data_IF_972081206935
#
_entry.id   IF_972081206935
#
_cell.length_a   1.000
_cell.length_b   1.000
_cell.length_c   1.000
_cell.angle_alpha   90.00
_cell.angle_beta   90.00
_cell.angle_gamma   90.00
#
_symmetry.space_group_name_H-M   'P 1'
#
loop_
_entity.id
_entity.type
_entity.pdbx_description
1 polymer ?
#
# COMPACT_ATOMS: atom_id res chain seq x y z
N UNK A 1 12.18 -8.37 -3.25
CA UNK A 1 13.00 -8.01 -2.33
C UNK A 1 12.47 -8.17 -0.62
N UNK A 2 12.87 -8.27 0.01
CA UNK A 2 12.91 -8.57 1.45
C UNK A 2 12.42 -7.21 2.07
N UNK A 3 12.12 -7.05 2.96
CA UNK A 3 11.56 -6.34 3.91
C UNK A 3 12.40 -6.21 5.18
N UNK A 4 12.75 -5.02 5.90
CA UNK A 4 13.53 -5.53 7.23
C UNK A 4 12.35 -5.81 8.09
N UNK A 5 12.79 -6.61 9.31
CA UNK A 5 11.92 -6.57 10.72
C UNK A 5 11.72 -5.74 11.26
N UNK A 6 10.36 -5.56 11.74
CA UNK A 6 9.61 -4.49 12.46
C UNK A 6 10.43 -4.14 13.67
N UNK A 7 10.82 -3.31 14.62
CA UNK A 7 11.38 -2.44 15.46
C UNK A 7 10.72 -2.91 16.72
N UNK A 8 11.48 -2.55 18.22
CA UNK A 8 10.71 -2.68 19.19
C UNK A 8 9.35 -1.74 19.48
N UNK A 9 9.32 -1.16 18.50
CA UNK A 9 7.85 0.04 18.30
C UNK A 9 6.79 -0.39 17.94
N UNK A 10 7.10 -1.51 16.71
CA UNK A 10 6.20 -2.33 15.89
C UNK A 10 6.15 -1.77 14.65
N UNK A 11 7.54 -1.04 14.18
CA UNK A 11 7.49 -0.06 13.15
C UNK A 11 8.24 -0.94 12.04
N UNK A 12 8.17 -1.10 10.71
CA UNK A 12 9.38 -0.75 9.62
C UNK A 12 10.72 0.13 9.95
N UNK A 13 12.02 -0.16 10.22
CA UNK A 13 12.62 1.43 10.11
C UNK A 13 12.28 2.42 8.87
N UNK A 14 12.63 3.63 9.64
CA UNK A 14 12.45 4.98 8.65
C UNK A 14 12.86 4.32 7.16
N UNK A 15 11.72 4.70 5.70
CA UNK A 15 12.49 4.85 4.97
C UNK A 15 11.55 4.22 4.05
N UNK A 16 11.63 4.32 2.79
CA UNK A 16 10.83 3.96 1.89
C UNK A 16 10.83 2.83 1.09
N UNK A 17 10.00 1.72 0.89
CA UNK A 17 10.95 0.34 0.60
C UNK A 17 9.94 -0.29 -0.53
N UNK A 18 10.00 0.02 -2.21
CA UNK A 18 9.75 -0.44 -3.25
C UNK A 18 9.30 -1.48 -2.92
N UNK A 19 8.01 -2.18 -3.43
CA UNK A 19 7.89 -3.77 -3.89
C UNK A 19 6.90 -3.40 -5.00
N UNK A 20 6.88 -4.67 -5.69
CA UNK A 20 5.86 -4.81 -6.57
C UNK A 20 4.72 -5.32 -6.12
N UNK A 21 3.71 -5.71 -6.34
CA UNK A 21 2.38 -6.59 -5.72
C UNK A 21 2.67 -7.91 -4.95
N UNK A 22 3.24 -8.32 -5.87
CA UNK A 22 3.95 -10.33 -5.94
C UNK A 22 4.72 -10.43 -4.85
N UNK A 23 5.41 -8.92 -4.70
CA UNK A 23 6.89 -8.88 -3.58
C UNK A 23 6.02 -8.58 -2.00
N UNK A 24 4.81 -7.40 -2.46
CA UNK A 24 4.58 -7.04 -0.97
C UNK A 24 3.98 -8.58 -0.58
N UNK A 25 2.97 -9.18 -0.89
CA UNK A 25 2.02 -10.35 -0.99
C UNK A 25 2.91 -11.93 0.02
N UNK A 26 4.30 -11.59 -0.54
CA UNK A 26 5.01 -12.42 0.21
C UNK A 26 6.18 -11.51 1.01
N UNK A 27 6.08 -10.60 1.09
CA UNK A 27 6.73 -10.28 2.58
C UNK A 27 6.14 -9.91 3.69
N UNK A 28 6.91 -9.43 4.74
CA UNK A 28 6.22 -9.81 6.21
C UNK A 28 5.14 -8.94 6.63
N UNK A 29 5.01 -7.97 5.52
CA UNK A 29 3.43 -7.34 5.81
C UNK A 29 2.64 -7.95 5.69
N UNK A 30 2.41 -8.91 5.05
CA UNK A 30 1.42 -9.81 4.71
C UNK A 30 1.43 -11.75 5.27
N UNK A 31 2.61 -12.01 5.27
CA UNK A 31 2.95 -13.16 5.97
C UNK A 31 3.40 -13.23 7.46
N UNK A 32 3.58 -12.45 8.09
CA UNK A 32 4.15 -12.08 8.79
C UNK A 32 5.95 -12.21 9.08
N UNK A 33 6.30 -11.57 10.00
CA UNK A 33 8.01 -11.65 10.71
C UNK A 33 8.16 -12.80 11.38
N UNK A 34 9.43 -13.11 10.29
CA UNK A 34 9.98 -14.54 11.41
C UNK A 34 8.98 -15.40 11.18
N UNK A 35 9.33 -16.45 12.17
CA UNK A 35 8.67 -17.70 12.54
C UNK A 35 6.76 -17.37 12.47
N UNK A 36 6.14 -17.96 11.89
CA UNK A 36 4.42 -17.96 12.12
C UNK A 36 4.56 -18.52 13.74
N UNK A 37 4.97 -19.29 14.38
CA UNK A 37 4.92 -19.38 15.62
C UNK A 37 5.06 -18.54 16.47
N UNK A 38 5.58 -17.07 16.02
CA UNK A 38 6.05 -16.29 17.13
C UNK A 38 4.85 -15.03 16.82
N UNK A 39 4.17 -15.09 16.05
CA UNK A 39 2.70 -14.30 15.54
C UNK A 39 1.91 -14.79 15.44
N UNK A 40 1.06 -15.75 16.09
CA UNK A 40 -0.19 -17.33 15.94
C UNK A 40 -1.29 -16.20 15.53
N UNK A 41 -1.53 -15.15 15.65
CA UNK A 41 -2.39 -14.31 15.26
C UNK A 41 -2.35 -13.89 14.40
N UNK A 42 -1.51 -13.68 13.53
CA UNK A 42 -1.16 -12.49 12.20
C UNK A 42 -1.79 -13.15 10.93
N UNK A 43 -2.98 -12.50 11.03
CA UNK A 43 -3.94 -12.52 9.83
C UNK A 43 -3.76 -12.02 8.27
N UNK A 44 -2.89 -13.28 8.26
CA UNK A 44 -2.32 -13.02 6.64
C UNK A 44 -3.09 -13.10 5.59
N UNK A 45 -4.43 -13.95 5.67
CA UNK A 45 -5.74 -14.16 4.54
C UNK A 45 -6.16 -12.54 4.47
N UNK A 46 -6.21 -11.96 5.29
CA UNK A 46 -7.08 -11.08 5.95
C UNK A 46 -5.95 -9.53 4.45
N UNK A 47 -5.09 -9.65 5.22
CA UNK A 47 -3.55 -9.21 4.59
C UNK A 47 -3.50 -9.07 2.96
N UNK A 48 -3.86 -10.13 3.12
CA UNK A 48 -4.00 -10.59 1.47
C UNK A 48 -4.52 -10.01 0.83
N UNK A 49 -5.94 -10.20 1.22
CA UNK A 49 -7.37 -9.62 0.60
C UNK A 49 -6.96 -7.45 0.90
N UNK A 50 -6.67 -7.26 1.98
CA UNK A 50 -6.21 -5.50 1.62
C UNK A 50 -5.44 -5.57 0.72
N UNK A 51 -4.47 -5.98 0.33
CA UNK A 51 -3.60 -5.75 -0.79
C UNK A 51 -4.12 -6.33 -2.01
N UNK A 52 -5.03 -7.17 -2.43
CA UNK A 52 -5.68 -7.90 -3.66
C UNK A 52 -6.59 -6.29 -3.69
N UNK A 53 -7.80 -5.53 -2.78
CA UNK A 53 -8.13 -4.27 -3.03
C UNK A 53 -7.47 -3.34 -3.34
N UNK A 54 -5.81 -3.21 -3.20
CA UNK A 54 -5.19 -1.95 -3.21
C UNK A 54 -4.72 -2.42 -4.66
N UNK A 55 -4.17 -3.58 -5.30
CA UNK A 55 -4.34 -3.88 -6.77
C UNK A 55 -5.19 -3.28 -7.16
N UNK A 56 -6.53 -3.32 -6.90
CA UNK A 56 -7.29 -2.93 -8.22
C UNK A 56 -7.33 -1.11 -8.04
N UNK A 57 -6.86 -0.42 -7.01
CA UNK A 57 -7.21 0.68 -7.05
C UNK A 57 -5.80 1.48 -7.91
N UNK A 58 -4.24 0.98 -7.36
CA UNK A 58 -3.25 1.20 -7.87
C UNK A 58 -2.89 1.64 -9.26
N UNK A 59 -3.38 0.35 -9.95
CA UNK A 59 -2.69 0.83 -11.17
C UNK A 59 -3.80 1.81 -12.15
N UNK A 60 -5.08 2.13 -11.77
CA UNK A 60 -5.41 3.14 -11.85
C UNK A 60 -4.73 4.89 -12.09
N UNK A 61 -4.40 4.92 -10.78
CA UNK A 61 -3.63 5.88 -10.46
C UNK A 61 -2.43 6.02 -11.44
N UNK A 62 -1.95 4.65 -11.45
CA UNK A 62 -0.47 4.75 -13.08
C UNK A 62 -1.40 5.06 -13.95
N UNK A 63 -1.69 4.81 -14.26
CA UNK A 63 -2.77 4.86 -16.04
C UNK A 63 -2.73 6.55 -16.14
N UNK A 64 -3.03 7.41 -14.76
CA UNK A 64 -2.93 8.87 -14.88
C UNK A 64 -2.18 9.45 -14.56
N UNK A 65 -1.09 8.93 -14.50
CA UNK A 65 0.47 9.36 -14.37
C UNK A 65 0.85 9.88 -13.24
N UNK A 66 0.31 9.38 -11.94
CA UNK A 66 0.75 9.06 -10.37
C UNK A 66 1.65 7.94 -10.43
N UNK A 67 2.97 8.14 -10.07
CA UNK A 67 3.77 7.17 -10.29
C UNK A 67 4.26 6.78 -9.02
N UNK A 68 4.22 7.48 -7.97
CA UNK A 68 5.17 7.45 -6.45
C UNK A 68 3.47 6.98 -5.71
N UNK A 69 2.79 6.00 -5.17
CA UNK A 69 2.27 5.82 -5.02
C UNK A 69 2.44 4.81 -3.41
N UNK A 70 2.06 5.16 -2.16
CA UNK A 70 2.68 4.67 -0.81
C UNK A 70 1.86 4.23 0.40
N UNK A 71 1.90 3.19 0.63
CA UNK A 71 1.14 2.82 2.14
C UNK A 71 1.55 2.70 2.98
N UNK A 72 0.59 2.80 3.79
CA UNK A 72 0.72 3.45 5.10
C UNK A 72 0.16 3.49 6.57
N UNK A 73 0.10 3.97 7.61
CA UNK A 73 -0.78 3.48 8.49
C UNK A 73 -0.36 1.77 9.32
N UNK A 74 -1.64 1.56 10.08
CA UNK A 74 -1.60 0.60 10.44
C UNK A 74 -1.57 -0.83 9.64
N UNK A 75 -1.81 -0.53 8.40
CA UNK A 75 -1.53 -2.01 7.64
C UNK A 75 0.34 -2.05 7.28
N UNK A 76 1.20 -1.04 7.94
CA UNK A 76 2.70 -1.26 7.68
C UNK A 76 3.32 -1.53 9.26
N UNK A 77 2.33 -1.88 10.16
CA UNK A 77 2.67 -1.95 11.35
C UNK A 77 2.86 -3.33 11.81
N UNK A 78 3.11 -3.69 13.23
CA UNK A 78 3.24 -4.96 13.87
C UNK A 78 1.80 -5.68 14.13
N UNK A 79 0.34 -5.03 13.45
CA UNK A 79 -0.66 -5.52 13.95
C UNK A 79 -1.54 -6.75 13.89
N UNK A 80 -1.41 -7.74 14.30
CA UNK A 80 -2.18 -9.05 13.61
C UNK A 80 -3.26 -8.91 12.84
N UNK A 81 -4.12 -7.64 12.45
CA UNK A 81 -5.26 -7.38 11.85
C UNK A 81 -5.74 -5.91 11.52
N UNK A 82 -4.84 -5.35 10.77
CA UNK A 82 -4.87 -3.78 10.36
C UNK A 82 -6.64 -3.90 9.93
N UNK A 83 -7.01 -2.76 9.69
CA UNK A 83 -8.78 -2.53 9.24
C UNK A 83 -9.03 -2.35 7.79
N UNK A 84 -7.59 -1.40 7.13
CA UNK A 84 -7.51 -0.75 5.68
C UNK A 84 -6.01 -0.65 5.61
N UNK A 85 -6.00 -0.49 4.33
CA UNK A 85 -4.74 0.25 3.92
C UNK A 85 -5.22 1.56 3.76
N UNK A 86 -3.98 2.34 4.45
CA UNK A 86 -4.24 4.29 4.26
C UNK A 86 -2.82 3.82 3.15
N UNK A 87 -3.05 5.20 2.32
CA UNK A 87 -2.00 5.59 1.44
C UNK A 87 -2.01 6.81 1.12
N UNK A 88 -1.05 7.38 0.46
CA UNK A 88 -0.29 8.71 -0.12
C UNK A 88 -0.28 8.67 -1.18
N UNK A 89 -0.24 9.72 -2.46
CA UNK A 89 0.98 9.96 -3.99
C UNK A 89 1.03 11.09 -4.02
N UNK A 90 2.40 11.10 -4.53
CA UNK A 90 3.10 12.13 -5.39
C UNK A 90 2.20 12.64 -5.99
N UNK A 91 1.98 14.22 -6.42
CA UNK A 91 1.35 14.73 -7.23
C UNK A 91 1.37 16.31 -7.47
N UNK A 92 1.47 16.93 -8.46
CA UNK A 92 1.19 18.40 -7.98
C UNK A 92 0.04 18.88 -8.02
N UNK A 93 0.47 20.16 -7.07
CA UNK A 93 -1.11 20.56 -6.96
C UNK A 93 -1.86 21.24 -7.85
N UNK A 94 -0.99 21.89 -8.44
CA UNK A 94 -2.55 21.88 -10.32
C UNK A 94 -2.97 20.48 -10.05
N UNK A 95 -3.21 19.32 -11.10
CA UNK A 95 -3.18 17.89 -11.18
C UNK A 95 -4.11 17.52 -10.09
N UNK A 96 -4.12 18.09 -8.97
CA UNK A 96 -5.43 17.95 -7.53
C UNK A 96 -6.48 19.27 -7.96
N UNK A 97 -6.16 20.31 -8.37
CA UNK A 97 -7.25 21.58 -8.37
C UNK A 97 -7.75 21.36 -9.80
N UNK A 98 -7.28 20.90 -10.96
CA UNK A 98 -7.73 20.10 -11.81
C UNK A 98 -8.82 19.46 -12.06
N UNK A 99 -8.61 18.40 -11.25
CA UNK A 99 -9.31 17.45 -11.29
C UNK A 99 -10.94 17.86 -10.59
N UNK A 100 -11.05 19.17 -10.35
CA UNK A 100 -12.58 19.57 -10.30
C UNK A 100 -12.73 19.83 -11.83
N UNK A 101 -12.55 19.88 -12.66
CA UNK A 101 -12.85 20.36 -13.93
C UNK A 101 -12.33 19.25 -15.32
N UNK A 102 -11.35 18.03 -14.74
CA UNK A 102 -11.05 17.59 -16.03
C UNK A 102 -11.65 15.94 -16.30
N UNK A 103 -13.24 16.06 -16.04
CA UNK A 103 -13.50 14.71 -16.05
C UNK A 103 -14.94 14.84 -16.96
N UNK A 104 -15.15 15.79 -18.31
CA UNK A 104 -15.69 16.26 -18.72
C UNK A 104 -14.84 15.51 -20.24
N UNK A 105 -14.84 14.74 -21.08
CA UNK A 105 -14.28 14.26 -22.37
C UNK A 105 -15.08 15.24 -23.55
N UNK A 106 -14.06 16.53 -24.07
CA UNK A 106 -14.79 17.12 -24.99
C UNK A 106 -14.95 16.49 -26.29
N UNK A 107 -16.87 16.52 -25.85
CA UNK A 107 -17.32 16.38 -27.43
C UNK A 107 -16.84 16.85 -28.25
N UNK A 108 -16.27 16.71 -28.91
CA UNK A 108 -15.77 17.06 -30.15
C UNK A 108 -16.91 16.73 -32.05
N UNK A 109 -17.36 18.03 -31.64
CA UNK A 109 -18.77 18.31 -32.79
C UNK A 109 -17.80 17.79 -34.08
#
# INVERSE_FOLDING_TARGET
MQLPDFDETGCLPAGDYRLTFSELRKSALVLGAGDPALCPNWDATWRNYLVENTEVLVPELWQVGIANVFLDGSFVEDKDHPNDVDGYFECSFDEVRDSRNAFLPSRRD
#
